data_IF_156478418175
#
_entry.id   IF_156478418175
#
_cell.length_a   1.000
_cell.length_b   1.000
_cell.length_c   1.000
_cell.angle_alpha   90.00
_cell.angle_beta   90.00
_cell.angle_gamma   90.00
#
_symmetry.space_group_name_H-M   'P 1'
#
loop_
_entity.id
_entity.type
_entity.pdbx_description
1 polymer ?
#
# COMPACT_ATOMS: atom_id res chain seq x y z
N UNK A 1 -9.20 64.42 -0.61
CA UNK A 1 -9.40 63.10 0.70
C UNK A 1 -9.83 61.64 -0.12
N UNK A 2 -8.41 61.16 -0.35
CA UNK A 2 -8.47 60.07 -1.30
C UNK A 2 -8.57 58.84 -0.65
N UNK A 3 -9.42 58.05 -0.25
CA UNK A 3 -9.82 56.49 0.20
C UNK A 3 -10.19 55.56 -0.47
N UNK A 4 -9.13 55.09 -1.44
CA UNK A 4 -9.01 53.90 -2.46
C UNK A 4 -7.82 53.68 -2.22
N UNK A 5 -7.23 52.84 -0.86
CA UNK A 5 -6.93 51.21 -1.93
C UNK A 5 -6.96 50.10 -0.69
N UNK A 6 -8.50 49.84 -0.24
CA UNK A 6 -8.63 48.54 1.13
C UNK A 6 -8.67 47.48 0.53
N UNK A 7 -9.76 47.72 -1.00
CA UNK A 7 -10.71 46.50 -1.47
C UNK A 7 -9.72 45.31 -2.16
N UNK A 8 -8.37 45.40 -2.45
CA UNK A 8 -7.93 44.58 -2.92
C UNK A 8 -7.03 43.37 -2.24
N UNK A 9 -7.37 43.28 -0.83
CA UNK A 9 -6.65 42.26 0.04
C UNK A 9 -7.50 41.07 0.23
N UNK A 10 -8.77 41.70 0.22
CA UNK A 10 -9.75 39.76 0.11
C UNK A 10 -10.04 39.23 -0.77
N UNK A 11 -9.36 39.73 -1.87
CA UNK A 11 -9.55 38.53 -2.83
C UNK A 11 -8.54 37.31 -2.67
N UNK A 12 -7.36 37.40 -2.15
CA UNK A 12 -6.30 36.77 -2.16
C UNK A 12 -6.48 35.26 -1.17
N UNK A 13 -7.21 35.45 -0.21
CA UNK A 13 -7.24 34.30 1.04
C UNK A 13 -8.31 33.20 0.68
N UNK A 14 -9.03 33.70 -0.49
CA UNK A 14 -10.18 32.74 -0.74
C UNK A 14 -9.35 31.35 -1.70
N UNK A 15 -8.17 31.09 -2.40
CA UNK A 15 -7.59 30.19 -2.57
C UNK A 15 -6.52 29.46 -2.34
N UNK A 16 -6.56 29.92 -1.40
CA UNK A 16 -5.83 28.76 -0.63
C UNK A 16 -6.14 27.81 0.70
N UNK A 17 -7.59 28.06 0.97
CA UNK A 17 -8.78 27.22 1.58
C UNK A 17 -8.95 26.23 0.49
N UNK A 18 -8.45 25.38 -0.12
CA UNK A 18 -9.18 23.86 -0.84
C UNK A 18 -9.96 23.43 -0.02
N UNK A 19 -11.30 23.76 -0.36
CA UNK A 19 -12.42 23.55 0.25
C UNK A 19 -12.40 21.46 0.27
N UNK A 20 -12.42 21.36 2.16
CA UNK A 20 -12.43 20.13 2.08
C UNK A 20 -13.25 19.52 1.72
N UNK A 21 -13.43 18.10 1.16
CA UNK A 21 -14.28 17.48 0.11
C UNK A 21 -15.26 17.34 0.92
N UNK A 22 -16.77 17.58 0.80
CA UNK A 22 -18.00 17.41 1.20
C UNK A 22 -17.92 15.62 1.84
N UNK A 23 -18.97 15.41 2.73
CA UNK A 23 -19.08 14.25 3.16
C UNK A 23 -19.72 13.52 2.04
N UNK A 24 -20.96 14.33 1.02
CA UNK A 24 -21.09 13.90 -0.38
C UNK A 24 -20.30 13.27 -1.05
N UNK A 25 -19.06 14.11 -1.57
CA UNK A 25 -18.35 13.64 -2.60
C UNK A 25 -17.13 12.95 -2.08
N UNK A 26 -17.12 12.67 -0.80
CA UNK A 26 -16.53 11.63 -0.22
C UNK A 26 -16.85 9.59 -0.22
N UNK A 27 -18.24 9.64 -0.41
CA UNK A 27 -18.75 8.66 -0.36
C UNK A 27 -19.20 8.33 -1.97
N UNK A 28 -18.70 9.53 -2.56
CA UNK A 28 -18.54 9.04 -4.32
C UNK A 28 -17.49 8.68 -4.42
N UNK A 29 -16.31 9.15 -3.96
CA UNK A 29 -14.52 8.92 -4.09
C UNK A 29 -15.25 7.12 -3.36
N UNK A 30 -15.11 6.96 -2.21
CA UNK A 30 -15.14 5.91 -1.69
C UNK A 30 -15.97 4.43 -3.07
N UNK A 31 -16.98 4.73 -3.98
CA UNK A 31 -17.10 4.01 -4.92
C UNK A 31 -15.62 3.92 -6.08
N UNK A 32 -15.51 4.86 -6.58
CA UNK A 32 -14.20 5.22 -7.37
C UNK A 32 -13.04 4.90 -6.96
N UNK A 33 -12.93 5.00 -5.79
CA UNK A 33 -11.68 4.20 -4.87
C UNK A 33 -12.00 2.55 -5.49
N UNK A 34 -13.13 2.06 -5.14
CA UNK A 34 -13.12 0.48 -4.93
C UNK A 34 -13.26 0.08 -6.47
N UNK A 35 -13.75 1.08 -7.49
CA UNK A 35 -13.06 0.66 -8.71
C UNK A 35 -11.70 0.91 -8.85
N UNK A 36 -10.83 2.04 -8.98
CA UNK A 36 -9.82 1.62 -8.94
C UNK A 36 -8.77 0.67 -8.44
N UNK A 37 -9.27 -0.07 -7.21
CA UNK A 37 -8.67 -0.66 -6.64
C UNK A 37 -8.84 -2.39 -7.17
N UNK A 38 -10.26 -2.00 -8.14
CA UNK A 38 -11.02 -3.54 -8.17
C UNK A 38 -9.70 -4.83 -8.82
N UNK A 39 -8.58 -4.86 -9.85
CA UNK A 39 -7.92 -5.67 -10.25
C UNK A 39 -6.11 -5.51 -9.49
N UNK A 40 -6.07 -4.79 -8.24
CA UNK A 40 -5.09 -4.83 -7.56
C UNK A 40 -4.93 -5.81 -7.05
N UNK A 41 -3.72 -6.70 -6.89
CA UNK A 41 -3.29 -7.84 -6.71
C UNK A 41 -3.78 -8.01 -4.74
N UNK A 42 -4.53 -8.70 -4.15
CA UNK A 42 -4.95 -8.57 -2.55
C UNK A 42 -3.11 -8.62 -2.03
N UNK A 43 -2.64 -7.85 -1.04
CA UNK A 43 -1.56 -8.40 -0.81
C UNK A 43 -1.36 -9.57 0.39
N UNK A 44 -2.58 -10.04 0.83
CA UNK A 44 -2.23 -11.33 1.16
C UNK A 44 -2.44 -12.48 0.39
N UNK A 45 -2.77 -12.36 -1.24
CA UNK A 45 -2.09 -13.12 -2.46
C UNK A 45 -0.71 -12.75 -3.13
N UNK A 46 0.16 -11.94 -2.82
CA UNK A 46 1.14 -12.05 -3.14
C UNK A 46 1.81 -13.39 -3.54
N UNK A 47 1.15 -13.81 -3.58
CA UNK A 47 2.05 -15.21 -3.92
C UNK A 47 2.11 -16.28 -5.13
N UNK A 48 1.78 -15.15 -6.34
CA UNK A 48 1.65 -15.60 -7.62
C UNK A 48 1.93 -14.50 -8.17
N UNK A 49 3.50 -14.16 -8.29
CA UNK A 49 4.14 -13.10 -9.46
C UNK A 49 3.68 -13.31 -11.20
N UNK A 50 3.09 -14.52 -11.28
CA UNK A 50 3.01 -14.94 -13.07
C UNK A 50 1.88 -13.47 -13.05
N UNK A 51 1.05 -12.89 -12.47
CA UNK A 51 0.60 -11.97 -13.13
C UNK A 51 0.80 -10.68 -12.48
N UNK A 52 2.18 -10.21 -11.97
CA UNK A 52 2.52 -8.84 -11.33
C UNK A 52 3.30 -8.48 -12.06
N UNK A 53 4.12 -8.55 -12.72
CA UNK A 53 5.20 -8.00 -14.02
C UNK A 53 4.48 -7.29 -15.14
N UNK A 54 3.50 -8.18 -15.95
CA UNK A 54 2.64 -8.22 -16.81
C UNK A 54 1.85 -6.40 -16.75
N UNK A 55 1.42 -6.28 -15.87
CA UNK A 55 0.07 -5.19 -15.67
C UNK A 55 0.74 -3.75 -15.53
N UNK A 56 2.18 -3.48 -15.76
CA UNK A 56 2.19 -1.91 -16.05
C UNK A 56 0.95 -0.72 -16.51
N UNK A 57 0.37 -1.03 -17.26
CA UNK A 57 -0.80 -0.76 -17.85
C UNK A 57 -1.54 -0.12 -16.47
N UNK A 58 -1.80 -1.14 -16.24
CA UNK A 58 -2.27 -1.14 -14.70
C UNK A 58 -2.57 -0.37 -13.74
N UNK A 59 -0.70 -0.81 -13.20
CA UNK A 59 -0.32 0.55 -12.35
C UNK A 59 -0.45 1.45 -12.41
N UNK A 60 -0.42 2.78 -13.53
CA UNK A 60 -0.69 3.42 -14.26
C UNK A 60 -1.88 4.29 -14.64
N UNK A 61 -3.04 3.21 -14.71
CA UNK A 61 -4.49 3.31 -14.61
C UNK A 61 -4.70 3.59 -13.37
N UNK A 62 -4.38 2.75 -12.67
CA UNK A 62 -5.24 2.81 -11.02
C UNK A 62 -4.07 4.02 -10.28
N UNK A 63 -3.60 3.98 -10.40
CA UNK A 63 -2.26 5.46 -10.00
C UNK A 63 -3.31 6.88 -10.37
N UNK A 64 -3.00 6.85 -11.57
CA UNK A 64 -3.95 8.01 -12.56
C UNK A 64 -5.84 8.19 -11.84
N UNK A 65 -6.18 6.70 -11.51
CA UNK A 65 -7.32 7.03 -10.79
C UNK A 65 -7.51 7.45 -9.60
N UNK A 66 -6.77 7.08 -8.31
CA UNK A 66 -6.90 7.59 -7.14
C UNK A 66 -5.91 8.63 -7.35
N UNK A 67 -4.78 9.04 -8.09
CA UNK A 67 -4.27 11.10 -7.73
C UNK A 67 -5.16 11.83 -7.60
N UNK A 68 -6.70 11.87 -8.57
CA UNK A 68 -7.85 12.50 -8.76
C UNK A 68 -8.64 13.22 -7.44
N UNK A 69 -8.29 12.14 -6.45
CA UNK A 69 -9.41 11.77 -4.85
C UNK A 69 -8.53 12.53 -4.35
N UNK A 70 -10.01 13.55 -3.16
CA UNK A 70 -9.19 14.03 -2.32
C UNK A 70 -9.57 13.96 -0.94
N UNK A 71 -10.25 12.87 -0.61
CA UNK A 71 -10.98 12.28 0.75
C UNK A 71 -9.76 11.50 1.66
N UNK A 72 -9.99 11.12 2.91
CA UNK A 72 -8.84 10.70 3.72
C UNK A 72 -9.22 9.23 3.35
N UNK A 73 -10.16 8.37 2.53
CA UNK A 73 -10.17 6.93 2.46
C UNK A 73 -9.48 7.25 1.19
N UNK A 74 -9.75 7.88 0.10
CA UNK A 74 -8.80 7.88 -0.98
C UNK A 74 -7.09 7.77 -0.94
N UNK A 75 -6.81 8.83 -0.03
CA UNK A 75 -5.54 8.87 0.37
C UNK A 75 -4.80 7.94 1.44
N UNK A 76 -5.40 6.87 2.13
CA UNK A 76 -5.21 5.67 2.26
C UNK A 76 -5.41 4.60 1.38
N UNK A 77 -5.94 4.78 0.66
CA UNK A 77 -6.08 3.92 -0.70
C UNK A 77 -4.82 4.15 -1.75
N UNK A 78 -4.48 4.63 -1.82
CA UNK A 78 -3.53 5.42 -2.39
C UNK A 78 -1.99 4.88 -1.88
N UNK A 79 -2.47 4.99 -0.67
CA UNK A 79 -0.86 4.32 0.16
C UNK A 79 -0.98 3.12 0.41
N UNK A 80 -2.09 2.53 0.16
CA UNK A 80 -1.80 0.59 -0.21
C UNK A 80 -1.34 0.25 -1.23
N UNK A 81 -1.97 0.96 -2.07
CA UNK A 81 -1.94 0.69 -3.57
C UNK A 81 -0.09 1.13 -3.68
N UNK A 82 0.45 2.12 -3.38
CA UNK A 82 2.13 2.35 -3.51
C UNK A 82 2.64 1.56 -2.70
N UNK A 83 2.56 1.43 -1.73
CA UNK A 83 3.45 0.24 -0.60
C UNK A 83 2.85 -1.15 -0.98
N UNK A 84 2.00 -1.89 -1.71
CA UNK A 84 1.97 -2.92 -2.38
C UNK A 84 2.51 -3.18 -3.59
N UNK A 85 2.51 -2.01 -4.57
CA UNK A 85 3.43 -1.85 -5.82
C UNK A 85 4.98 -1.95 -5.60
N UNK A 86 5.54 -1.07 -4.63
CA UNK A 86 6.45 -1.19 -4.13
C UNK A 86 7.20 -2.58 -4.04
N UNK A 87 6.50 -3.62 -2.25
CA UNK A 87 6.55 -4.39 -2.19
C UNK A 87 6.45 -5.61 -3.49
N UNK A 88 6.03 -5.56 -4.33
CA UNK A 88 5.57 -6.43 -5.19
C UNK A 88 6.43 -6.69 -6.40
N UNK A 89 7.09 -5.31 -6.85
CA UNK A 89 8.44 -4.96 -7.66
C UNK A 89 9.22 -5.47 -6.99
N UNK A 90 9.49 -5.63 -5.21
CA UNK A 90 10.66 -6.03 -4.76
C UNK A 90 10.80 -7.80 -4.41
N UNK A 91 9.27 -8.39 -4.88
CA UNK A 91 9.92 -9.69 -5.06
C UNK A 91 9.75 -10.21 -6.40
N UNK A 92 9.89 -9.27 -7.08
CA UNK A 92 9.98 -9.54 -8.64
C UNK A 92 11.55 -9.70 -8.94
N UNK A 93 12.18 -9.20 -7.40
CA UNK A 93 13.52 -9.05 -7.66
C UNK A 93 14.33 -10.78 -6.94
N UNK A 94 13.49 -11.19 -6.34
CA UNK A 94 13.78 -12.49 -5.75
C UNK A 94 12.50 -13.71 -6.27
N UNK A 95 12.27 -13.81 -7.50
CA UNK A 95 10.80 -14.17 -7.59
C UNK A 95 11.54 -16.15 -7.07
N UNK A 96 12.64 -16.66 -7.88
CA UNK A 96 12.62 -17.78 -7.30
C UNK A 96 12.63 -18.40 -5.80
N UNK A 97 13.03 -17.59 -4.83
CA UNK A 97 12.70 -17.66 -3.71
C UNK A 97 11.56 -17.91 -3.46
N UNK A 98 10.75 -16.32 -3.92
CA UNK A 98 9.30 -15.81 -3.61
C UNK A 98 8.36 -17.28 -3.90
N UNK A 99 8.90 -17.47 -5.41
CA UNK A 99 7.67 -18.42 -6.39
C UNK A 99 7.40 -19.64 -5.32
N UNK A 100 8.67 -20.13 -4.66
CA UNK A 100 8.81 -21.67 -4.25
C UNK A 100 8.99 -21.69 -2.76
N UNK A 101 9.21 -20.83 -1.94
CA UNK A 101 9.54 -20.95 -0.50
C UNK A 101 8.57 -19.90 -0.05
N UNK A 102 8.21 -18.63 0.01
CA UNK A 102 7.57 -17.09 0.14
C UNK A 102 6.70 -17.68 1.27
N UNK A 103 5.46 -18.51 0.34
CA UNK A 103 4.03 -18.32 0.35
C UNK A 103 3.88 -19.30 1.33
N UNK A 104 4.45 -20.43 1.64
CA UNK A 104 4.80 -21.43 2.59
C UNK A 104 5.52 -21.21 4.01
N UNK A 105 6.87 -20.15 4.09
CA UNK A 105 7.22 -19.76 5.48
C UNK A 105 6.51 -18.54 5.62
N UNK A 106 5.69 -17.75 5.03
CA UNK A 106 4.27 -16.63 5.11
C UNK A 106 3.37 -17.47 5.72
N UNK A 107 2.76 -18.38 5.45
CA UNK A 107 2.15 -18.94 6.22
C UNK A 107 2.46 -19.40 7.55
N UNK A 108 3.41 -20.47 7.78
CA UNK A 108 3.72 -20.82 9.13
C UNK A 108 4.01 -19.65 9.87
N UNK A 109 5.09 -18.65 9.63
CA UNK A 109 5.47 -17.77 10.70
C UNK A 109 3.83 -16.99 10.91
N UNK A 110 3.20 -16.63 10.40
CA UNK A 110 1.58 -16.07 10.63
C UNK A 110 1.10 -16.73 11.62
N UNK A 111 1.21 -18.28 11.15
CA UNK A 111 0.68 -19.15 12.60
C UNK A 111 1.59 -19.41 13.94
N UNK A 112 2.73 -19.20 13.66
CA UNK A 112 3.94 -18.91 14.66
C UNK A 112 4.01 -17.93 15.60
N UNK A 113 3.80 -16.88 14.88
CA UNK A 113 3.49 -15.22 15.70
C UNK A 113 2.18 -14.82 15.79
N UNK A 114 1.14 -15.33 15.65
CA UNK A 114 0.00 -14.92 15.87
C UNK A 114 -0.14 -13.89 15.06
N UNK A 115 0.28 -13.54 13.32
CA UNK A 115 -0.03 -12.02 13.22
C UNK A 115 -0.97 -11.69 12.66
N UNK A 116 -1.50 -10.69 12.92
CA UNK A 116 -3.00 -10.37 12.75
C UNK A 116 -3.37 -9.37 11.64
N UNK A 117 -3.84 -9.68 10.26
CA UNK A 117 -3.67 -8.16 9.52
C UNK A 117 -4.80 -7.18 9.63
N UNK A 118 -5.60 -7.50 10.84
CA UNK A 118 -6.54 -6.39 11.49
C UNK A 118 -5.91 -5.50 12.43
N UNK A 119 -4.60 -5.57 13.40
CA UNK A 119 -4.07 -4.37 14.08
C UNK A 119 -2.61 -4.20 13.79
N UNK A 120 -1.74 -4.87 12.93
CA UNK A 120 -0.57 -5.72 12.57
C UNK A 120 0.04 -5.88 13.63
N UNK A 121 -0.47 -6.33 14.76
CA UNK A 121 0.26 -6.84 16.16
C UNK A 121 0.93 -7.98 15.38
N UNK A 122 2.23 -7.80 15.97
CA UNK A 122 3.10 -9.24 15.83
C UNK A 122 3.82 -9.21 14.09
N UNK A 123 3.55 -8.22 13.00
CA UNK A 123 3.96 -8.20 12.43
C UNK A 123 5.35 -8.23 12.28
N UNK A 124 6.10 -6.93 12.86
CA UNK A 124 8.15 -7.32 13.30
C UNK A 124 8.22 -8.22 13.34
N UNK A 125 7.71 -9.32 14.60
CA UNK A 125 7.81 -10.63 14.96
C UNK A 125 7.82 -11.57 13.48
N UNK A 126 6.48 -11.45 13.06
CA UNK A 126 6.48 -12.37 11.99
C UNK A 126 7.43 -11.71 10.79
N UNK A 127 7.80 -11.21 10.35
CA UNK A 127 8.57 -10.68 9.42
C UNK A 127 10.36 -11.00 9.35
N UNK A 128 10.68 -11.06 11.17
CA UNK A 128 11.79 -11.63 11.67
C UNK A 128 11.61 -13.02 11.19
N UNK A 129 10.44 -14.04 12.06
CA UNK A 129 10.17 -15.45 11.57
C UNK A 129 10.56 -15.75 10.13
N UNK A 130 10.39 -14.65 8.83
CA UNK A 130 10.05 -15.23 7.88
C UNK A 130 11.30 -15.43 6.93
N UNK A 131 12.12 -14.28 7.84
CA UNK A 131 13.29 -13.88 7.45
C UNK A 131 14.41 -15.01 7.60
N UNK A 132 14.54 -15.56 8.97
CA UNK A 132 15.22 -16.66 9.82
C UNK A 132 14.66 -17.96 8.74
N UNK A 133 13.57 -18.38 8.68
CA UNK A 133 13.06 -19.69 8.21
C UNK A 133 13.43 -19.46 6.51
N UNK A 134 13.26 -18.31 5.75
CA UNK A 134 13.86 -18.30 4.31
C UNK A 134 15.57 -18.23 4.28
N UNK A 135 15.91 -18.05 5.41
CA UNK A 135 17.76 -18.66 5.09
C UNK A 135 17.64 -19.66 5.59
N UNK A 136 17.05 -20.76 6.00
CA UNK A 136 16.75 -22.20 6.21
C UNK A 136 16.48 -23.03 5.02
N UNK A 137 15.64 -22.36 4.33
CA UNK A 137 15.31 -23.10 2.57
C UNK A 137 16.41 -23.27 1.78
N UNK A 138 16.32 -24.48 1.22
CA UNK A 138 17.34 -24.42 -0.23
C UNK A 138 16.74 -24.04 -1.22
N UNK A 139 15.18 -23.47 -1.40
CA UNK A 139 14.76 -22.66 -2.80
C UNK A 139 15.30 -21.44 -2.43
N UNK A 140 15.92 -20.45 -1.55
CA UNK A 140 16.35 -19.42 -1.77
C UNK A 140 17.94 -18.97 -1.44
N UNK A 141 18.67 -18.73 -2.82
CA UNK A 141 19.89 -18.09 -2.44
C UNK A 141 20.56 -16.96 -1.19
N UNK A 142 21.79 -17.13 -0.88
CA UNK A 142 22.03 -16.16 0.01
C UNK A 142 21.87 -14.53 -0.63
N UNK A 143 21.97 -14.36 -1.57
CA UNK A 143 21.38 -13.08 -2.45
C UNK A 143 20.16 -12.80 -2.46
N UNK A 144 19.18 -13.81 -2.39
CA UNK A 144 17.58 -13.38 -1.96
C UNK A 144 17.04 -13.37 -0.72
N UNK A 145 17.78 -14.02 0.14
CA UNK A 145 17.80 -13.37 1.20
C UNK A 145 17.73 -12.34 1.88
N UNK A 146 19.83 -11.86 1.87
CA UNK A 146 20.13 -10.63 1.64
C UNK A 146 18.70 -9.21 0.95
N UNK A 147 18.71 -8.89 -0.17
CA UNK A 147 17.61 -8.82 -0.76
C UNK A 147 16.55 -8.66 -0.17
N UNK A 148 15.61 -9.73 -0.07
CA UNK A 148 15.02 -9.94 0.89
C UNK A 148 14.54 -9.13 2.23
N UNK A 149 15.45 -9.00 2.79
CA UNK A 149 15.63 -8.42 4.10
C UNK A 149 16.04 -6.57 4.02
N UNK A 150 16.70 -6.02 3.03
CA UNK A 150 16.47 -4.59 2.25
C UNK A 150 14.76 -4.50 2.42
N UNK A 151 13.82 -4.96 2.00
CA UNK A 151 12.58 -4.51 1.81
C UNK A 151 11.63 -5.20 2.59
N UNK A 152 11.87 -5.84 3.79
CA UNK A 152 11.03 -6.80 4.04
C UNK A 152 10.54 -5.88 5.37
N UNK A 153 10.97 -4.99 5.10
CA UNK A 153 9.84 -3.94 6.15
C UNK A 153 9.03 -3.39 5.83
N UNK A 154 8.57 -3.36 4.21
CA UNK A 154 6.93 -3.17 3.56
C UNK A 154 5.83 -4.28 3.64
N UNK A 155 6.09 -5.06 4.43
CA UNK A 155 5.49 -6.10 4.31
C UNK A 155 4.63 -5.41 6.15
N UNK A 156 5.30 -4.53 6.74
CA UNK A 156 4.71 -3.90 7.84
C UNK A 156 4.30 -2.78 7.12
N UNK A 157 4.51 -2.25 6.50
CA UNK A 157 4.39 -0.82 6.12
C UNK A 157 2.73 -0.76 4.90
N UNK A 158 3.14 -2.35 4.32
CA UNK A 158 1.68 -2.59 3.61
C UNK A 158 0.43 -3.10 4.80
N UNK A 159 0.78 -3.84 6.15
CA UNK A 159 -0.07 -4.02 6.98
C UNK A 159 -0.78 -2.68 7.34
N UNK A 160 -0.09 -1.24 7.89
CA UNK A 160 -0.34 -0.63 8.67
C UNK A 160 -1.08 0.45 7.59
N UNK A 161 -0.90 0.68 6.40
CA UNK A 161 -1.41 1.15 5.32
C UNK A 161 -3.01 0.34 4.83
N UNK A 162 -2.85 -0.81 5.02
CA UNK A 162 -4.00 -1.77 5.06
C UNK A 162 -5.07 -1.44 6.26
N UNK A 163 -4.97 -1.43 7.80
CA UNK A 163 -5.35 -1.09 8.54
C UNK A 163 -5.64 0.71 8.78
N UNK A 164 -4.84 1.97 8.24
CA UNK A 164 -5.54 2.97 7.73
C UNK A 164 -6.56 2.79 6.90
N UNK A 165 -6.49 2.49 6.19
CA UNK A 165 -7.34 2.37 4.94
C UNK A 165 -9.02 1.53 5.92
N UNK A 166 -8.35 0.57 5.98
CA UNK A 166 -9.72 0.17 7.06
C UNK A 166 -10.71 0.90 7.81
N UNK A 167 -9.73 1.62 8.36
CA UNK A 167 -10.31 3.04 9.72
C UNK A 167 -10.72 4.22 8.93
N UNK A 168 -9.81 4.57 7.65
CA UNK A 168 -10.88 5.62 7.39
C UNK A 168 -12.29 4.87 6.19
N UNK A 169 -12.44 4.18 6.26
CA UNK A 169 -13.63 3.70 5.46
C UNK A 169 -14.99 2.56 6.57
N UNK A 170 -14.73 2.94 7.71
CA UNK A 170 -15.54 2.98 8.92
C UNK A 170 -16.35 4.53 9.38
#
# INVERSE_FOLDING_TARGET
MSYFPILLAFGLLAVVFGAEPTSEKCKEEEKLVKQCLKNLPRSYKLSNTGLILENKEYKDESQKCLDQLTCDLSKSAFKVQAVTQEIMEKFGEIASCFHNAYPKVKEMCARKTNASNKDCSNYEENVKCIEEDLAKTRFCSQPDIENFKTFSHLIVETCKATVEYQKAAQ
#
